data_IF_420241123159
#
_entry.id   IF_420241123159
#
_cell.length_a   1.000
_cell.length_b   1.000
_cell.length_c   1.000
_cell.angle_alpha   90.00
_cell.angle_beta   90.00
_cell.angle_gamma   90.00
#
_symmetry.space_group_name_H-M   'P 1'
#
loop_
_entity.id
_entity.type
_entity.pdbx_description
1 polymer ?
#
# COMPACT_ATOMS: atom_id res chain seq x y z
N UNK A 1 -46.18 5.79 -11.84
CA UNK A 1 -45.40 4.59 -11.05
C UNK A 1 -43.42 5.11 -11.75
N UNK A 2 -43.59 4.78 -12.58
CA UNK A 2 -42.27 5.23 -13.57
C UNK A 2 -41.60 6.42 -12.81
N UNK A 3 -42.33 7.87 -13.24
CA UNK A 3 -41.59 9.45 -12.54
C UNK A 3 -41.74 9.12 -11.09
N UNK A 4 -42.11 8.16 -10.42
CA UNK A 4 -41.81 8.40 -8.70
C UNK A 4 -40.59 7.51 -8.52
N UNK A 5 -40.28 6.56 -9.50
CA UNK A 5 -39.02 5.40 -9.67
C UNK A 5 -38.04 6.60 -9.65
N UNK A 6 -37.78 7.03 -10.74
CA UNK A 6 -36.93 8.32 -11.29
C UNK A 6 -36.74 9.79 -10.41
N UNK A 7 -37.78 9.79 -9.65
CA UNK A 7 -37.40 10.85 -8.45
C UNK A 7 -36.55 10.61 -7.56
N UNK A 8 -36.91 9.39 -6.76
CA UNK A 8 -35.96 8.70 -6.09
C UNK A 8 -34.57 7.81 -6.46
N UNK A 9 -34.50 7.63 -7.45
CA UNK A 9 -33.17 7.59 -8.12
C UNK A 9 -32.65 9.19 -8.57
N UNK A 10 -32.50 9.87 -8.42
CA UNK A 10 -32.36 11.03 -8.87
C UNK A 10 -32.02 11.52 -7.16
N UNK A 11 -32.79 11.23 -6.45
CA UNK A 11 -32.32 12.30 -4.72
C UNK A 11 -31.25 11.14 -4.23
N UNK A 12 -31.44 9.88 -4.41
CA UNK A 12 -30.26 9.08 -4.62
C UNK A 12 -29.30 9.64 -4.57
N UNK A 13 -28.37 9.51 -6.20
CA UNK A 13 -27.76 9.99 -6.78
C UNK A 13 -27.38 11.47 -6.15
N UNK A 14 -28.03 12.22 -5.54
CA UNK A 14 -27.90 13.31 -5.26
C UNK A 14 -27.15 13.62 -3.76
N UNK A 15 -27.61 12.74 -2.86
CA UNK A 15 -27.37 11.88 -1.36
C UNK A 15 -25.57 11.51 -1.47
N UNK A 16 -25.31 10.68 -2.31
CA UNK A 16 -24.15 10.33 -2.75
C UNK A 16 -22.85 11.01 -2.80
N UNK A 17 -23.28 12.24 -3.90
CA UNK A 17 -22.79 13.35 -4.53
C UNK A 17 -22.66 14.00 -3.22
N UNK A 18 -23.09 14.61 -2.95
CA UNK A 18 -22.89 15.54 -0.88
C UNK A 18 -22.33 15.30 -0.04
N UNK A 19 -21.86 13.84 0.02
CA UNK A 19 -21.26 13.41 1.38
C UNK A 19 -19.35 13.73 1.30
N UNK A 20 -19.61 13.43 0.11
CA UNK A 20 -17.82 13.44 -0.34
C UNK A 20 -16.74 14.75 -0.41
N UNK A 21 -16.91 15.94 0.82
CA UNK A 21 -16.37 16.84 0.62
C UNK A 21 -14.83 16.41 1.42
N UNK A 22 -13.81 15.04 0.46
CA UNK A 22 -12.94 15.05 0.68
C UNK A 22 -11.58 15.99 0.33
N UNK A 23 -11.61 17.01 -0.11
CA UNK A 23 -10.64 17.90 -0.85
C UNK A 23 -10.89 19.26 0.51
N UNK A 24 -11.26 19.20 1.44
CA UNK A 24 -11.35 20.33 2.56
C UNK A 24 -10.06 19.24 3.74
N UNK A 25 -10.39 18.59 3.69
CA UNK A 25 -9.62 18.11 4.95
C UNK A 25 -7.78 17.51 4.36
N UNK A 26 -7.73 17.46 3.02
CA UNK A 26 -6.37 17.39 2.82
C UNK A 26 -5.25 18.59 2.80
N UNK A 27 -6.33 19.68 2.66
CA UNK A 27 -5.44 21.19 2.15
C UNK A 27 -4.48 21.51 4.00
N UNK A 28 -5.43 20.69 4.92
CA UNK A 28 -5.40 20.98 6.39
C UNK A 28 -3.76 20.24 6.59
N UNK A 29 -3.68 18.93 6.11
CA UNK A 29 -2.82 17.73 6.63
C UNK A 29 -1.67 18.22 5.76
N UNK A 30 -1.62 19.05 3.98
CA UNK A 30 -0.41 19.54 3.70
C UNK A 30 -0.32 20.71 4.70
N UNK A 31 -0.97 21.94 4.74
CA UNK A 31 -0.44 22.67 5.68
C UNK A 31 0.54 22.20 6.99
N UNK A 32 -0.14 21.26 7.99
CA UNK A 32 0.71 21.16 8.72
C UNK A 32 2.18 20.23 8.84
N UNK A 33 2.08 19.70 7.68
CA UNK A 33 3.17 19.09 7.15
C UNK A 33 4.20 20.12 6.92
N UNK A 34 3.60 20.97 5.35
CA UNK A 34 4.39 21.70 5.37
C UNK A 34 5.01 22.96 6.63
N UNK A 35 4.22 23.08 7.27
CA UNK A 35 4.50 23.53 8.66
C UNK A 35 5.69 23.10 9.48
N UNK A 36 5.63 21.76 9.91
CA UNK A 36 6.55 21.18 10.42
C UNK A 36 7.87 20.68 9.12
N UNK A 37 7.80 20.69 8.26
CA UNK A 37 8.75 20.78 7.52
C UNK A 37 9.19 22.02 7.33
N UNK A 38 8.84 22.96 7.16
CA UNK A 38 9.45 24.55 7.08
C UNK A 38 9.84 24.26 8.67
N UNK A 39 9.83 24.18 9.48
CA UNK A 39 10.65 24.88 10.79
C UNK A 39 11.31 23.36 10.97
N UNK A 40 11.59 21.79 10.39
CA UNK A 40 12.42 20.93 10.20
C UNK A 40 13.99 21.67 9.43
N UNK A 41 13.23 22.36 8.23
CA UNK A 41 14.35 22.97 7.36
C UNK A 41 14.85 24.07 8.11
N UNK A 42 14.42 24.88 8.72
CA UNK A 42 14.85 26.11 9.43
C UNK A 42 15.74 25.74 10.96
N UNK A 43 15.67 24.62 11.45
CA UNK A 43 15.90 23.55 12.58
C UNK A 43 17.41 23.62 11.77
N UNK A 44 17.33 22.47 10.86
CA UNK A 44 18.57 22.23 10.00
C UNK A 44 20.19 23.22 9.40
N UNK A 45 18.76 24.50 8.72
CA UNK A 45 19.76 25.27 8.36
C UNK A 45 20.42 26.37 9.63
N UNK A 46 19.62 26.19 10.61
CA UNK A 46 20.23 27.05 12.10
C UNK A 46 21.39 25.89 12.72
N UNK A 47 21.36 24.62 12.31
CA UNK A 47 22.52 23.39 13.18
C UNK A 47 23.08 23.45 11.51
N UNK A 48 23.34 23.38 10.74
CA UNK A 48 24.58 23.87 9.97
C UNK A 48 25.68 24.79 10.50
N UNK A 49 26.74 24.87 10.52
CA UNK A 49 27.36 26.06 10.90
C UNK A 49 27.83 26.86 9.94
N UNK A 50 26.80 27.84 9.67
CA UNK A 50 26.55 28.97 8.84
C UNK A 50 27.99 29.56 9.03
N UNK A 51 29.15 29.39 9.62
CA UNK A 51 30.28 30.16 10.20
C UNK A 51 30.58 30.19 8.72
N UNK A 52 30.61 29.58 7.65
CA UNK A 52 31.04 29.83 6.65
C UNK A 52 31.14 30.81 5.86
N UNK A 53 29.88 31.57 5.44
CA UNK A 53 29.67 32.30 4.57
C UNK A 53 29.88 34.06 5.30
N UNK A 54 29.56 34.20 6.64
CA UNK A 54 29.39 35.48 7.16
C UNK A 54 31.68 35.67 7.50
N UNK A 55 32.02 34.18 7.36
CA UNK A 55 33.47 34.93 7.83
C UNK A 55 34.06 35.30 6.74
N UNK A 56 33.91 35.32 5.42
CA UNK A 56 33.74 35.62 4.04
C UNK A 56 34.04 36.71 3.81
N UNK A 57 32.92 37.74 4.67
CA UNK A 57 32.89 39.10 4.38
C UNK A 57 33.72 39.90 5.37
N UNK A 58 34.26 39.11 6.40
CA UNK A 58 35.18 39.89 7.77
C UNK A 58 36.85 39.50 7.14
N UNK A 59 36.85 38.62 6.68
CA UNK A 59 38.52 38.68 6.07
C UNK A 59 39.01 39.90 4.91
N UNK A 60 38.13 40.81 5.06
CA UNK A 60 38.88 41.85 4.48
C UNK A 60 38.77 43.63 5.57
N UNK A 61 38.57 43.48 7.24
CA UNK A 61 38.01 44.32 7.69
C UNK A 61 38.43 44.20 8.83
N UNK A 62 39.97 44.37 8.95
CA UNK A 62 40.76 45.10 10.16
C UNK A 62 40.98 44.29 11.53
N UNK A 63 42.08 44.51 12.25
CA UNK A 63 42.56 43.80 13.11
C UNK A 63 42.08 44.76 14.71
N UNK A 64 40.64 44.19 15.45
CA UNK A 64 40.23 44.69 16.44
C UNK A 64 40.15 44.03 17.68
N UNK A 65 40.64 43.67 18.51
CA UNK A 65 40.42 42.75 19.52
C UNK A 65 38.83 43.56 20.06
N UNK A 66 38.24 42.62 20.22
CA UNK A 66 37.20 42.67 20.64
C UNK A 66 36.74 41.35 21.63
N UNK A 67 37.15 41.77 23.50
CA UNK A 67 36.98 40.74 23.78
C UNK A 67 34.94 39.86 24.24
N UNK A 68 35.37 39.30 24.61
CA UNK A 68 34.43 38.11 25.01
C UNK A 68 32.68 38.49 24.62
N UNK A 69 32.10 38.13 23.61
CA UNK A 69 31.09 38.32 23.68
C UNK A 69 30.43 36.91 24.11
N UNK A 70 29.88 37.22 25.13
CA UNK A 70 29.01 35.91 26.01
C UNK A 70 27.98 35.43 24.70
N UNK A 71 28.32 34.07 24.28
CA UNK A 71 27.97 33.34 23.53
C UNK A 71 26.25 32.03 24.50
N UNK A 72 26.00 32.63 25.05
CA UNK A 72 24.76 31.81 26.28
C UNK A 72 23.47 32.24 25.58
N UNK A 73 23.10 33.12 24.61
CA UNK A 73 21.67 33.28 24.44
C UNK A 73 21.02 32.54 23.21
N UNK A 74 21.62 31.62 22.47
CA UNK A 74 21.41 31.00 21.91
C UNK A 74 20.57 29.68 21.90
N UNK A 75 20.46 29.38 22.87
CA UNK A 75 19.78 27.94 22.59
C UNK A 75 18.42 27.70 22.97
N UNK A 76 17.52 29.14 24.01
CA UNK A 76 16.14 28.94 24.28
C UNK A 76 15.50 29.38 23.16
N UNK A 77 16.17 30.15 22.05
CA UNK A 77 15.45 30.28 20.73
C UNK A 77 15.18 29.61 19.80
N UNK A 78 15.70 28.56 19.85
CA UNK A 78 16.26 27.68 19.27
C UNK A 78 15.07 26.22 19.05
N UNK A 79 14.99 26.18 20.46
CA UNK A 79 14.05 24.90 21.19
C UNK A 79 12.78 25.73 21.06
N UNK A 80 12.23 26.87 21.12
CA UNK A 80 10.96 27.80 21.36
C UNK A 80 10.50 27.57 19.87
N UNK A 81 11.68 28.06 19.29
CA UNK A 81 10.97 27.62 17.69
C UNK A 81 10.53 26.02 16.87
N UNK A 82 11.52 25.42 17.62
CA UNK A 82 10.92 23.83 16.70
C UNK A 82 9.55 23.47 17.45
N UNK A 83 9.42 24.21 19.04
CA UNK A 83 8.08 23.61 19.89
C UNK A 83 6.99 24.84 19.43
N UNK A 84 7.05 25.62 18.77
CA UNK A 84 5.68 26.69 17.79
C UNK A 84 5.56 26.01 17.15
N UNK A 85 6.19 26.04 16.05
CA UNK A 85 5.70 25.11 14.50
C UNK A 85 5.43 23.29 15.29
N UNK A 86 6.04 22.61 15.87
CA UNK A 86 4.93 21.98 16.54
C UNK A 86 4.06 22.11 16.93
N UNK A 87 3.45 22.88 17.80
CA UNK A 87 2.36 23.10 18.32
C UNK A 87 1.38 23.85 17.44
N UNK A 88 2.23 24.58 16.32
CA UNK A 88 1.03 24.96 14.92
C UNK A 88 0.50 23.74 14.15
N UNK A 89 1.37 23.29 14.14
CA UNK A 89 1.11 22.03 13.59
C UNK A 89 0.00 20.83 14.07
N UNK A 90 0.71 21.08 15.32
CA UNK A 90 -0.73 19.82 15.76
C UNK A 90 -1.83 20.58 15.81
N UNK A 91 -2.08 22.07 16.25
CA UNK A 91 -2.86 23.45 15.98
C UNK A 91 -3.86 22.98 14.80
N UNK A 92 -3.15 23.26 13.19
CA UNK A 92 -3.56 22.88 12.09
C UNK A 92 -4.23 21.36 12.09
N UNK A 93 -3.81 20.24 12.48
CA UNK A 93 -4.18 19.14 12.45
C UNK A 93 -5.35 19.01 13.83
N UNK A 94 -5.49 19.57 14.79
CA UNK A 94 -6.70 19.94 15.96
C UNK A 94 -7.67 20.60 14.73
N UNK A 95 -7.76 21.37 14.03
CA UNK A 95 -8.39 22.23 12.93
C UNK A 95 -9.24 21.79 12.25
N UNK A 96 -8.34 20.55 11.29
CA UNK A 96 -8.84 20.02 10.47
C UNK A 96 -9.58 19.01 10.62
N UNK A 97 -10.26 18.52 11.71
CA UNK A 97 -11.11 18.03 12.31
C UNK A 97 -12.60 18.60 11.97
N UNK A 98 -12.92 19.23 11.41
CA UNK A 98 -13.95 20.24 11.24
C UNK A 98 -14.53 19.53 9.88
N UNK A 99 -13.59 18.89 9.02
CA UNK A 99 -14.07 18.56 7.46
C UNK A 99 -13.90 17.28 7.12
N UNK A 100 -13.24 16.28 8.27
CA UNK A 100 -12.85 14.82 8.17
C UNK A 100 -14.42 14.03 7.91
N UNK A 101 -15.00 13.30 7.27
CA UNK A 101 -16.10 12.55 7.16
C UNK A 101 -15.77 11.18 8.61
N UNK A 102 -16.90 11.27 8.95
CA UNK A 102 -16.86 10.48 10.70
C UNK A 102 -16.48 9.03 9.65
N UNK A 103 -15.17 8.00 10.24
CA UNK A 103 -14.86 6.87 9.68
C UNK A 103 -16.57 5.75 9.55
N UNK A 104 -17.54 6.26 10.14
CA UNK A 104 -18.81 5.63 10.15
C UNK A 104 -19.59 5.63 9.02
N UNK A 105 -19.25 6.94 8.79
CA UNK A 105 -20.08 7.63 7.11
C UNK A 105 -18.74 6.79 6.14
N UNK A 106 -18.17 7.00 6.21
CA UNK A 106 -17.14 6.08 5.16
C UNK A 106 -17.14 4.93 4.49
N UNK A 107 -17.58 3.80 5.50
CA UNK A 107 -17.73 2.52 5.81
C UNK A 107 -18.99 2.46 5.02
N UNK A 108 -19.75 3.37 5.66
CA UNK A 108 -21.76 3.22 5.06
C UNK A 108 -21.81 3.78 3.50
N UNK A 109 -21.21 4.67 2.79
CA UNK A 109 -20.55 5.03 1.61
C UNK A 109 -20.29 4.36 0.47
N UNK A 110 -19.17 3.45 1.21
CA UNK A 110 -18.53 2.25 0.71
C UNK A 110 -19.30 1.04 0.40
N UNK A 111 -20.20 0.74 1.49
CA UNK A 111 -21.25 -0.43 1.52
C UNK A 111 -22.28 -0.01 0.44
N UNK A 112 -22.85 1.64 0.69
CA UNK A 112 -24.15 1.61 0.23
C UNK A 112 -23.54 1.59 -1.88
N UNK A 113 -22.21 1.88 -2.18
CA UNK A 113 -21.73 1.93 -3.35
C UNK A 113 -21.30 0.62 -4.01
N UNK A 114 -20.80 0.06 -3.16
CA UNK A 114 -20.90 -1.60 -3.94
C UNK A 114 -22.29 -2.28 -3.74
N UNK A 115 -23.66 -2.35 -3.02
CA UNK A 115 -24.52 -2.23 -3.16
C UNK A 115 -25.48 -1.90 -4.72
N UNK A 116 -25.17 -0.74 -4.82
CA UNK A 116 -25.25 -0.03 -6.59
C UNK A 116 -24.87 -0.40 -7.04
N UNK A 117 -23.45 -0.52 -7.09
CA UNK A 117 -22.79 -1.38 -8.42
C UNK A 117 -23.46 -3.04 -8.39
N UNK A 118 -24.27 -3.81 -7.21
CA UNK A 118 -24.25 -5.52 -7.45
C UNK A 118 -25.80 -5.25 -8.03
N UNK A 119 -26.70 -4.02 -7.75
CA UNK A 119 -28.02 -3.55 -8.00
C UNK A 119 -27.92 -3.39 -10.32
N UNK A 120 -26.87 -3.12 -10.37
CA UNK A 120 -26.79 -2.60 -11.52
C UNK A 120 -25.58 -3.33 -12.34
N UNK A 121 -25.14 -4.17 -12.19
CA UNK A 121 -24.45 -5.40 -12.90
C UNK A 121 -24.59 -5.50 -14.16
N UNK A 122 -26.09 -5.93 -14.72
CA UNK A 122 -26.34 -6.09 -15.94
C UNK A 122 -26.27 -4.78 -16.64
N UNK A 123 -26.96 -3.89 -16.43
CA UNK A 123 -26.54 -2.53 -17.18
C UNK A 123 -25.26 -2.37 -17.04
N UNK A 124 -24.38 -2.47 -16.39
CA UNK A 124 -23.04 -2.15 -16.51
C UNK A 124 -21.88 -2.74 -17.41
N UNK A 125 -22.85 -4.30 -17.35
CA UNK A 125 -22.54 -5.43 -18.71
C UNK A 125 -21.11 -6.09 -18.01
N UNK A 126 -21.38 -5.93 -16.55
CA UNK A 126 -20.42 -6.60 -15.36
C UNK A 126 -21.02 -8.23 -15.04
N UNK A 127 -22.15 -8.77 -15.56
CA UNK A 127 -22.66 -9.74 -15.54
C UNK A 127 -22.03 -11.04 -16.43
N UNK A 128 -21.18 -12.09 -15.86
CA UNK A 128 -21.48 -13.18 -16.55
C UNK A 128 -21.96 -12.99 -18.06
N UNK A 129 -21.37 -13.33 -19.20
CA UNK A 129 -21.94 -13.71 -20.04
C UNK A 129 -23.08 -15.21 -19.73
N UNK A 130 -24.28 -15.11 -19.12
CA UNK A 130 -25.07 -15.96 -19.00
C UNK A 130 -24.63 -16.91 -20.50
N UNK A 131 -23.79 -18.16 -20.56
CA UNK A 131 -23.84 -18.91 -21.24
C UNK A 131 -25.24 -19.55 -21.92
N UNK A 132 -25.86 -18.79 -22.83
CA UNK A 132 -27.05 -19.05 -23.47
C UNK A 132 -26.53 -20.39 -24.18
N UNK A 133 -26.55 -21.13 -23.45
CA UNK A 133 -26.38 -22.85 -23.81
C UNK A 133 -27.49 -22.68 -25.40
N UNK A 134 -26.67 -22.70 -26.18
CA UNK A 134 -27.33 -23.20 -27.51
C UNK A 134 -27.60 -24.23 -27.40
N UNK A 135 -29.00 -24.40 -26.90
CA UNK A 135 -30.46 -25.44 -27.19
C UNK A 135 -30.29 -25.40 -28.43
N UNK A 136 -29.50 -25.72 -29.57
CA UNK A 136 -29.84 -26.27 -30.70
C UNK A 136 -30.63 -27.12 -29.93
N UNK A 137 -31.96 -26.97 -30.05
CA UNK A 137 -33.16 -28.03 -30.02
C UNK A 137 -32.87 -28.47 -31.91
N UNK A 138 -32.26 -29.45 -31.91
CA UNK A 138 -32.13 -30.01 -33.25
C UNK A 138 -33.92 -30.26 -33.27
N UNK A 139 -34.53 -29.69 -34.49
CA UNK A 139 -35.38 -30.01 -34.89
C UNK A 139 -34.90 -31.09 -36.17
N UNK A 140 -35.49 -32.20 -35.63
CA UNK A 140 -35.65 -33.37 -36.68
C UNK A 140 -36.65 -33.00 -37.66
N UNK A 141 -35.74 -32.57 -38.64
CA UNK A 141 -36.90 -31.95 -40.04
C UNK A 141 -36.28 -33.43 -40.94
N UNK A 142 -37.26 -34.37 -40.70
CA UNK A 142 -37.43 -35.43 -41.77
C UNK A 142 -37.92 -35.07 -42.59
N UNK A 143 -37.22 -34.56 -43.93
CA UNK A 143 -37.69 -34.53 -45.29
C UNK A 143 -37.01 -33.87 -46.17
N UNK A 144 -36.49 -34.51 -46.78
CA UNK A 144 -36.57 -34.75 -48.50
C UNK A 144 -35.30 -33.83 -49.04
N UNK A 145 -34.59 -33.65 -49.82
CA UNK A 145 -33.59 -34.35 -51.02
C UNK A 145 -34.07 -33.05 -52.02
N UNK A 146 -32.49 -32.32 -52.18
CA UNK A 146 -31.66 -31.52 -52.89
C UNK A 146 -31.57 -30.22 -53.66
N UNK A 147 -30.23 -30.03 -53.81
CA UNK A 147 -29.88 -29.41 -54.58
C UNK A 147 -29.17 -27.62 -54.06
N UNK A 148 -27.70 -27.91 -53.75
CA UNK A 148 -26.88 -26.84 -54.10
C UNK A 148 -27.14 -25.18 -53.63
N UNK A 149 -26.53 -25.05 -52.73
CA UNK A 149 -26.06 -23.85 -52.33
C UNK A 149 -25.32 -23.63 -51.24
N UNK A 150 -24.07 -24.39 -50.87
CA UNK A 150 -22.81 -23.79 -50.14
C UNK A 150 -22.47 -22.37 -49.58
N UNK A 151 -24.08 -21.72 -49.00
CA UNK A 151 -23.66 -20.58 -47.46
C UNK A 151 -22.37 -20.59 -46.74
N UNK A 152 -21.47 -20.54 -46.98
CA UNK A 152 -19.87 -20.40 -46.52
C UNK A 152 -20.72 -19.70 -44.76
N UNK A 153 -21.20 -20.50 -44.02
CA UNK A 153 -21.43 -19.49 -42.92
C UNK A 153 -19.95 -19.17 -42.03
N UNK A 154 -20.29 -18.34 -41.96
CA UNK A 154 -18.90 -17.35 -41.18
C UNK A 154 -19.47 -17.68 -39.88
N UNK A 155 -18.94 -18.97 -39.23
CA UNK A 155 -19.33 -18.79 -37.57
C UNK A 155 -18.34 -17.44 -37.46
N UNK A 156 -19.05 -16.43 -37.13
CA UNK A 156 -18.47 -15.10 -36.42
C UNK A 156 -18.48 -15.76 -35.30
N UNK A 157 -17.10 -16.31 -34.23
CA UNK A 157 -17.10 -17.14 -33.29
C UNK A 157 -17.00 -15.73 -31.77
N UNK A 158 -18.47 -16.10 -31.45
CA UNK A 158 -19.59 -15.25 -30.16
C UNK A 158 -18.04 -15.70 -29.45
N UNK A 159 -17.17 -14.23 -29.03
CA UNK A 159 -16.00 -14.37 -28.36
C UNK A 159 -16.95 -14.25 -26.58
N UNK A 160 -17.06 -15.44 -26.22
CA UNK A 160 -17.94 -15.44 -24.76
C UNK A 160 -17.37 -14.33 -23.88
N UNK A 161 -18.55 -13.38 -23.43
CA UNK A 161 -17.69 -12.24 -22.66
C UNK A 161 -17.38 -12.66 -21.81
N UNK A 162 -15.98 -13.13 -21.63
CA UNK A 162 -15.55 -13.69 -19.91
C UNK A 162 -15.99 -12.71 -18.68
N UNK A 163 -16.97 -13.41 -18.32
CA UNK A 163 -17.35 -12.36 -17.01
C UNK A 163 -16.06 -11.54 -15.90
N UNK A 164 -16.16 -10.63 -16.09
CA UNK A 164 -15.64 -9.48 -15.88
C UNK A 164 -14.44 -9.63 -14.54
N UNK A 165 -13.54 -9.85 -14.08
CA UNK A 165 -12.81 -9.86 -13.14
C UNK A 165 -13.16 -8.02 -11.83
N UNK A 166 -13.82 -8.87 -10.82
CA UNK A 166 -13.81 -8.01 -9.77
C UNK A 166 -12.61 -7.92 -8.62
N UNK A 167 -11.99 -6.65 -8.28
CA UNK A 167 -11.05 -6.18 -7.50
C UNK A 167 -11.57 -5.53 -6.53
N UNK A 168 -11.34 -5.34 -5.62
CA UNK A 168 -11.78 -4.58 -4.30
C UNK A 168 -10.18 -4.32 -3.71
N UNK A 169 -10.31 -2.80 -3.15
CA UNK A 169 -9.29 -2.22 -2.73
C UNK A 169 -9.33 -0.52 -2.40
N UNK A 170 -8.41 -0.03 -2.30
CA UNK A 170 -8.78 1.19 -1.38
C UNK A 170 -6.79 1.73 -1.88
N UNK A 171 -6.59 2.99 -1.64
CA UNK A 171 -5.44 3.70 -1.36
C UNK A 171 -5.30 4.40 -0.15
N UNK A 172 -3.93 4.18 0.89
CA UNK A 172 -4.15 4.85 2.20
C UNK A 172 -5.05 5.02 2.87
N UNK A 173 -5.90 5.67 3.70
CA UNK A 173 -6.67 5.65 4.54
C UNK A 173 -8.03 5.01 3.49
N UNK A 174 -8.16 4.53 2.50
CA UNK A 174 -9.25 4.26 1.85
C UNK A 174 -8.86 2.61 1.52
N UNK A 175 -7.63 2.34 1.93
CA UNK A 175 -7.15 1.23 1.92
C UNK A 175 -7.86 0.95 3.35
N UNK A 176 -7.14 1.47 4.42
CA UNK A 176 -7.95 1.00 5.89
C UNK A 176 -9.34 1.01 5.51
N UNK A 177 -10.17 1.43 5.31
CA UNK A 177 -11.77 1.40 5.04
C UNK A 177 -12.23 0.18 4.27
N UNK A 178 -11.17 -0.04 3.54
CA UNK A 178 -11.69 -1.25 2.24
C UNK A 178 -11.47 -2.37 3.35
N UNK A 179 -10.06 -2.58 3.89
CA UNK A 179 -10.17 -3.40 4.77
C UNK A 179 -10.83 -4.04 5.91
N UNK A 180 -10.87 -2.67 6.36
CA UNK A 180 -12.12 -2.69 7.81
C UNK A 180 -13.76 -3.58 7.27
N UNK A 181 -14.16 -2.64 6.15
CA UNK A 181 -15.47 -3.67 5.23
C UNK A 181 -15.27 -4.67 5.16
N UNK A 182 -14.31 -5.76 4.54
CA UNK A 182 -14.17 -6.87 4.17
C UNK A 182 -13.99 -7.79 4.92
N UNK A 183 -13.37 -7.21 6.26
CA UNK A 183 -13.34 -8.11 7.68
C UNK A 183 -14.62 -8.08 8.44
N UNK A 184 -15.56 -7.01 7.92
CA UNK A 184 -17.07 -6.92 8.48
C UNK A 184 -17.81 -7.85 8.05
N UNK A 185 -18.02 -9.01 7.88
CA UNK A 185 -19.12 -9.66 6.99
C UNK A 185 -20.62 -8.89 7.23
N UNK A 186 -21.27 -8.87 8.23
CA UNK A 186 -22.43 -8.07 8.82
C UNK A 186 -22.86 -7.22 8.17
N UNK A 187 -21.77 -6.22 7.91
CA UNK A 187 -21.83 -4.95 7.02
C UNK A 187 -22.37 -5.18 5.62
N UNK A 188 -21.94 -6.79 4.73
CA UNK A 188 -22.16 -7.22 3.74
C UNK A 188 -24.16 -7.56 3.66
N UNK A 189 -23.76 -8.55 4.40
CA UNK A 189 -25.61 -9.07 5.07
C UNK A 189 -26.16 -8.02 5.12
N UNK A 190 -25.89 -6.72 5.68
CA UNK A 190 -27.03 -5.92 6.11
C UNK A 190 -27.80 -5.05 4.96
N UNK A 191 -26.55 -5.16 3.57
CA UNK A 191 -27.30 -4.91 2.82
C UNK A 191 -27.41 -5.53 1.57
N UNK A 192 -27.88 -7.03 1.69
CA UNK A 192 -28.29 -8.00 0.87
C UNK A 192 -26.90 -8.26 -0.76
N UNK A 193 -25.37 -8.05 0.38
CA UNK A 193 -24.58 -8.44 -0.46
C UNK A 193 -23.95 -9.75 -0.79
N UNK A 194 -23.32 -10.45 -1.20
CA UNK A 194 -23.27 -11.81 -0.29
C UNK A 194 -21.31 -11.50 0.15
N UNK A 195 -21.47 -12.13 0.82
CA UNK A 195 -20.11 -12.23 1.44
C UNK A 195 -18.68 -12.18 0.74
N UNK A 196 -17.94 -11.10 1.21
CA UNK A 196 -16.80 -10.69 0.51
C UNK A 196 -15.89 -11.59 -0.72
N UNK A 197 -15.43 -12.80 0.42
CA UNK A 197 -14.76 -14.12 -1.05
C UNK A 197 -15.70 -14.20 -1.85
N UNK A 198 -17.07 -14.33 -2.10
CA UNK A 198 -18.41 -14.39 -3.12
C UNK A 198 -18.34 -13.35 -4.18
N UNK A 199 -18.25 -11.92 -4.05
CA UNK A 199 -17.98 -10.84 -4.49
C UNK A 199 -16.76 -10.37 -5.04
N UNK A 200 -15.52 -10.67 -4.51
CA UNK A 200 -14.67 -10.32 -5.08
C UNK A 200 -13.29 -11.77 -5.50
N UNK A 201 -12.59 -11.41 -6.90
CA UNK A 201 -11.90 -12.01 -6.86
C UNK A 201 -10.40 -12.01 -6.24
N UNK A 202 -10.21 -10.83 -6.35
CA UNK A 202 -8.91 -10.17 -4.90
C UNK A 202 -9.25 -9.21 -4.26
N UNK A 203 -8.18 -8.72 -3.62
CA UNK A 203 -8.19 -7.63 -2.97
C UNK A 203 -6.91 -6.74 -3.02
N UNK A 204 -6.85 -5.23 -3.66
CA UNK A 204 -5.42 -4.79 -4.18
C UNK A 204 -5.60 -3.47 -2.71
N UNK A 205 -4.50 -3.79 -2.38
CA UNK A 205 -4.05 -2.34 -1.44
C UNK A 205 -2.88 -1.81 -1.77
N UNK A 206 -3.05 -0.67 -1.93
CA UNK A 206 -1.84 0.72 -2.47
C UNK A 206 -1.64 1.75 -1.29
N UNK A 207 -0.56 0.99 -0.43
CA UNK A 207 0.06 1.83 0.39
C UNK A 207 -1.13 2.21 1.69
N UNK A 208 -2.24 0.97 1.77
CA UNK A 208 -3.17 1.13 2.81
C UNK A 208 -2.82 1.30 4.22
N UNK A 209 -3.46 1.99 5.21
CA UNK A 209 -3.27 2.46 6.24
C UNK A 209 -3.95 0.98 7.28
N UNK A 210 -2.63 0.15 7.81
CA UNK A 210 -3.39 -0.45 8.07
C UNK A 210 -3.57 -0.97 9.87
N UNK A 211 -2.31 -0.24 10.50
CA UNK A 211 -2.30 -0.41 12.24
C UNK A 211 -3.05 1.46 12.68
N UNK A 212 -4.44 1.47 13.17
CA UNK A 212 -4.71 2.74 14.31
C UNK A 212 -4.43 2.25 15.80
N UNK A 213 -3.44 1.43 15.77
CA UNK A 213 -2.70 1.07 17.32
C UNK A 213 -1.52 0.83 17.23
N UNK A 214 -0.46 0.77 18.30
CA UNK A 214 1.11 -0.18 17.96
C UNK A 214 0.26 -1.46 18.18
N UNK A 215 1.14 -2.26 17.36
CA UNK A 215 0.80 -3.48 17.07
C UNK A 215 2.24 -4.31 17.38
N UNK A 216 3.31 -3.64 17.86
CA UNK A 216 4.48 -4.39 18.29
C UNK A 216 4.09 -5.66 19.15
N UNK A 217 3.01 -5.63 19.99
CA UNK A 217 2.23 -6.96 20.85
C UNK A 217 2.08 -7.95 19.48
N UNK A 218 1.13 -7.28 18.37
CA UNK A 218 0.96 -8.48 17.40
C UNK A 218 2.64 -8.87 16.63
N UNK A 219 3.24 -8.81 16.14
CA UNK A 219 4.99 -8.46 15.93
C UNK A 219 5.48 -9.61 17.06
N UNK A 220 4.97 -9.84 18.46
CA UNK A 220 6.04 -10.08 19.48
C UNK A 220 5.10 -11.58 19.69
N UNK A 221 3.75 -11.24 19.46
CA UNK A 221 3.26 -12.55 19.53
C UNK A 221 3.67 -13.99 18.41
N UNK A 222 3.78 -13.09 17.06
CA UNK A 222 4.31 -14.00 16.50
C UNK A 222 5.58 -14.71 16.69
N UNK A 223 6.48 -13.94 16.69
CA UNK A 223 7.56 -13.82 16.83
C UNK A 223 7.80 -15.49 18.20
N UNK A 224 7.05 -15.40 18.89
CA UNK A 224 7.02 -16.86 20.13
C UNK A 224 6.14 -17.81 19.76
N UNK A 225 5.57 -17.85 18.67
CA UNK A 225 4.69 -19.06 18.20
C UNK A 225 5.10 -19.66 16.61
N UNK A 226 6.23 -18.87 16.12
CA UNK A 226 7.23 -19.42 14.91
C UNK A 226 8.64 -19.16 15.74
N UNK A 227 9.45 -20.06 16.29
CA UNK A 227 10.81 -20.18 16.54
C UNK A 227 11.36 -19.49 14.98
N UNK A 228 11.87 -18.70 14.46
CA UNK A 228 12.47 -18.68 13.83
C UNK A 228 12.92 -19.73 12.47
N UNK A 229 12.40 -20.16 11.57
CA UNK A 229 12.10 -21.20 10.93
C UNK A 229 13.78 -20.66 10.60
N UNK A 230 15.01 -21.11 11.20
CA UNK A 230 16.43 -20.98 10.55
C UNK A 230 16.19 -21.15 9.19
N UNK A 231 16.68 -19.72 8.62
CA UNK A 231 16.95 -19.72 7.13
C UNK A 231 17.70 -21.05 6.73
N UNK A 232 17.34 -22.04 6.34
CA UNK A 232 18.71 -23.29 6.14
C UNK A 232 19.56 -22.50 5.19
N UNK A 233 20.85 -22.50 5.53
CA UNK A 233 21.74 -21.69 4.90
C UNK A 233 21.49 -22.52 3.67
N UNK A 234 21.89 -21.70 2.58
CA UNK A 234 21.95 -22.66 1.60
C UNK A 234 23.09 -23.88 1.46
N UNK A 235 22.84 -24.99 1.43
CA UNK A 235 24.07 -25.91 1.93
C UNK A 235 24.75 -25.72 0.69
N UNK A 236 25.90 -25.68 1.07
CA UNK A 236 27.66 -25.92 0.62
C UNK A 236 27.11 -25.85 -1.46
N UNK A 237 27.66 -25.19 -2.27
CA UNK A 237 27.32 -25.79 -3.55
C UNK A 237 28.29 -27.04 -3.77
N UNK A 238 27.79 -28.13 -4.40
CA UNK A 238 28.53 -29.10 -4.33
C UNK A 238 30.35 -28.87 -4.99
N UNK A 239 31.22 -29.39 -4.91
CA UNK A 239 32.54 -29.59 -5.33
C UNK A 239 32.50 -29.61 -7.24
N UNK A 240 33.11 -28.91 -7.66
CA UNK A 240 33.16 -28.86 -8.82
C UNK A 240 34.02 -30.39 -9.16
N UNK A 241 33.42 -31.00 -10.78
CA UNK A 241 34.08 -32.02 -11.16
C UNK A 241 35.55 -32.21 -11.68
N UNK A 242 36.36 -32.78 -11.12
CA UNK A 242 37.55 -32.84 -11.46
C UNK A 242 37.24 -34.34 -12.89
N UNK A 243 37.64 -32.77 -13.70
CA UNK A 243 37.93 -33.50 -15.14
C UNK A 243 39.25 -33.45 -15.10
N UNK A 244 40.31 -34.78 -15.28
CA UNK A 244 41.29 -35.12 -15.75
C UNK A 244 41.21 -35.23 -17.25
N UNK A 245 41.68 -34.10 -17.86
CA UNK A 245 42.68 -34.46 -19.30
C UNK A 245 43.94 -34.08 -19.04
N UNK A 246 44.60 -35.40 -19.52
CA UNK A 246 46.51 -35.43 -19.98
C UNK A 246 46.31 -34.28 -21.42
N UNK A 247 47.23 -33.88 -21.14
CA UNK A 247 48.57 -34.16 -22.67
C UNK A 247 48.02 -32.51 -23.18
N UNK A 248 49.99 -31.99 -22.66
CA UNK A 248 50.86 -31.18 -23.89
C UNK A 248 50.65 -30.29 -24.82
N UNK A 249 51.08 -28.88 -24.52
CA UNK A 249 52.18 -28.23 -25.57
C UNK A 249 52.55 -26.91 -24.63
N UNK A 250 54.01 -26.97 -25.13
CA UNK A 250 54.82 -26.00 -24.82
C UNK A 250 54.33 -24.82 -25.08
N UNK A 251 54.81 -23.54 -24.45
CA UNK A 251 55.51 -22.23 -25.00
C UNK A 251 55.79 -21.54 -23.56
N UNK A 252 56.83 -21.38 -23.64
CA UNK A 252 57.66 -20.11 -22.58
C UNK A 252 56.96 -18.81 -22.20
N UNK A 253 56.73 -18.30 -21.14
CA UNK A 253 57.36 -16.64 -20.88
C UNK A 253 57.34 -16.88 -19.38
N UNK A 254 58.35 -16.56 -18.89
CA UNK A 254 58.70 -16.20 -17.12
C UNK A 254 59.05 -14.88 -17.58
N UNK A 255 58.16 -13.98 -16.56
CA UNK A 255 59.01 -13.02 -16.24
C UNK A 255 58.12 -12.60 -14.77
N UNK A 256 59.04 -12.42 -13.83
CA UNK A 256 58.38 -12.61 -11.94
C UNK A 256 57.35 -11.25 -11.29
N UNK A 257 56.65 -11.25 -10.50
CA UNK A 257 57.06 -10.47 -9.30
C UNK A 257 55.97 -10.10 -8.23
N UNK A 258 55.57 -10.45 -7.01
CA UNK A 258 55.30 -10.20 -6.26
C UNK A 258 53.95 -10.57 -5.75
N UNK A 259 54.74 -11.30 -4.53
CA UNK A 259 53.67 -12.32 -3.60
C UNK A 259 53.10 -11.11 -2.30
N UNK A 260 51.45 -11.29 -2.24
CA UNK A 260 51.44 -10.41 -0.92
C UNK A 260 49.99 -11.50 -0.17
N UNK A 261 50.70 -12.61 0.65
CA UNK A 261 50.04 -12.90 1.50
C UNK A 261 48.95 -11.99 2.24
N UNK A 262 47.54 -13.46 2.52
CA UNK A 262 46.95 -12.83 3.13
C UNK A 262 47.06 -12.70 4.53
N UNK A 263 45.97 -11.87 5.35
CA UNK A 263 45.67 -11.42 6.25
C UNK A 263 44.16 -10.81 6.22
N UNK A 264 42.94 -12.12 5.96
CA UNK A 264 41.38 -11.34 6.22
C UNK A 264 40.91 -11.49 7.58
N UNK A 265 40.79 -10.13 7.97
CA UNK A 265 40.71 -10.15 9.33
C UNK A 265 39.19 -10.47 9.37
N UNK A 266 38.72 -11.52 10.01
CA UNK A 266 37.29 -11.81 10.27
C UNK A 266 37.04 -10.62 10.88
N UNK A 267 36.11 -9.23 10.00
CA UNK A 267 35.56 -8.25 10.94
C UNK A 267 34.11 -9.08 11.45
N UNK A 268 33.80 -9.60 12.47
CA UNK A 268 32.23 -9.50 13.26
C UNK A 268 31.39 -8.68 12.84
N UNK A 269 30.98 -8.10 11.95
CA UNK A 269 29.94 -7.21 11.98
C UNK A 269 29.19 -7.66 13.17
N UNK A 270 28.94 -7.12 13.94
CA UNK A 270 27.66 -6.55 15.01
C UNK A 270 27.56 -5.81 14.52
N UNK A 271 26.24 -6.67 14.04
CA UNK A 271 24.87 -6.18 13.61
C UNK A 271 24.46 -5.47 15.04
N UNK A 272 24.89 -4.07 15.59
CA UNK A 272 23.88 -3.70 16.28
C UNK A 272 22.50 -3.56 15.73
N UNK A 273 21.81 -4.53 16.76
CA UNK A 273 20.01 -3.91 16.89
C UNK A 273 19.91 -2.96 17.16
N UNK A 274 20.01 -1.87 16.51
CA UNK A 274 19.11 -0.96 16.32
C UNK A 274 17.71 -0.52 17.36
N UNK A 275 17.81 -0.54 18.79
CA UNK A 275 16.27 -0.68 19.46
C UNK A 275 15.55 0.45 18.69
N UNK A 276 14.68 0.21 18.11
CA UNK A 276 13.22 0.33 17.15
C UNK A 276 12.81 1.07 18.39
N UNK A 277 12.78 2.60 18.43
CA UNK A 277 12.33 2.70 19.91
C UNK A 277 10.67 2.81 19.27
N UNK A 278 9.56 2.18 20.60
CA UNK A 278 8.40 2.11 19.83
C UNK A 278 7.96 3.50 19.74
N UNK A 279 7.03 4.19 18.56
CA UNK A 279 7.00 5.02 18.45
C UNK A 279 5.61 5.68 19.29
N UNK A 280 5.75 6.56 19.53
CA UNK A 280 4.99 7.26 20.53
C UNK A 280 3.14 7.50 20.62
N UNK A 281 2.60 6.87 21.03
CA UNK A 281 1.11 6.37 21.12
C UNK A 281 0.64 7.64 21.04
N UNK A 282 0.61 8.80 21.40
CA UNK A 282 0.26 9.53 20.85
C UNK A 282 0.04 10.22 19.57
N UNK A 283 1.37 10.02 19.13
CA UNK A 283 1.35 10.71 17.51
C UNK A 283 0.01 9.65 16.85
N UNK A 284 0.10 8.19 16.73
CA UNK A 284 -0.78 7.49 16.56
C UNK A 284 -2.27 7.62 16.46
N UNK A 285 -2.25 8.36 17.76
CA UNK A 285 -3.97 8.78 17.95
C UNK A 285 -4.15 10.42 17.73
N UNK A 286 -2.95 11.19 16.93
CA UNK A 286 -3.40 12.72 16.42
C UNK A 286 -3.29 11.90 15.03
N UNK A 287 -2.47 11.15 14.50
CA UNK A 287 -2.72 10.54 12.95
C UNK A 287 -3.99 10.26 12.78
N UNK A 288 -4.84 9.28 13.28
CA UNK A 288 -5.98 8.49 13.67
C UNK A 288 -6.98 9.93 13.38
N UNK A 289 -7.13 10.75 14.18
CA UNK A 289 -7.89 11.33 14.47
C UNK A 289 -7.85 12.49 13.43
N UNK A 290 -6.65 12.91 12.95
CA UNK A 290 -6.79 13.31 11.84
C UNK A 290 -7.49 12.89 10.60
N UNK A 291 -7.30 11.70 10.02
CA UNK A 291 -7.91 10.94 9.09
C UNK A 291 -9.33 10.59 8.90
N UNK A 292 -9.33 9.85 10.40
CA UNK A 292 -10.98 9.74 10.42
C UNK A 292 -11.62 10.14 11.58
N UNK A 293 -11.12 11.53 12.09
CA UNK A 293 -12.37 11.97 13.00
C UNK A 293 -11.93 11.77 14.19
N UNK A 294 -11.99 13.11 14.86
CA UNK A 294 -12.26 12.57 16.46
C UNK A 294 -12.78 12.07 17.41
N UNK A 295 -14.39 12.01 17.15
CA UNK A 295 -14.88 11.50 17.60
C UNK A 295 -14.99 9.61 17.78
N UNK A 296 -14.50 9.61 16.19
CA UNK A 296 -14.60 8.00 15.50
C UNK A 296 -13.13 7.22 16.05
N UNK A 297 -12.24 7.93 16.22
CA UNK A 297 -10.88 7.70 16.09
C UNK A 297 -10.59 6.48 17.26
N UNK A 298 -11.00 6.39 18.39
CA UNK A 298 -11.05 5.80 19.64
C UNK A 298 -11.56 4.17 19.24
N UNK A 299 -12.65 4.28 18.28
CA UNK A 299 -13.26 2.97 18.03
C UNK A 299 -13.39 2.72 16.26
N UNK A 300 -12.25 3.67 15.85
CA UNK A 300 -11.60 2.81 14.34
C UNK A 300 -10.98 1.83 14.76
N UNK A 301 -11.45 0.66 14.24
CA UNK A 301 -10.63 -0.57 14.32
C UNK A 301 -9.55 -0.74 13.58
N UNK A 302 -8.29 -1.56 13.95
CA UNK A 302 -7.13 -1.49 13.22
C UNK A 302 -7.09 -3.24 12.56
N UNK A 303 -7.05 -3.31 10.87
CA UNK A 303 -7.15 -4.44 10.25
C UNK A 303 -6.27 -5.31 10.54
N UNK A 304 -4.72 -4.77 10.88
CA UNK A 304 -3.66 -5.99 11.06
C UNK A 304 -3.81 -6.18 12.83
N UNK A 305 -4.73 -5.71 13.41
CA UNK A 305 -5.06 -6.49 14.57
C UNK A 305 -6.52 -7.35 14.62
N UNK A 306 -7.23 -7.88 13.54
CA UNK A 306 -8.64 -8.21 13.26
C UNK A 306 -7.96 -8.88 11.64
N UNK A 307 -6.85 -9.35 11.40
CA UNK A 307 -6.21 -10.33 10.31
C UNK A 307 -7.28 -11.28 9.93
N UNK A 308 -7.47 -11.71 11.22
CA UNK A 308 -8.15 -13.07 11.08
C UNK A 308 -9.60 -13.30 10.95
N UNK A 309 -9.93 -12.19 10.40
CA UNK A 309 -11.47 -12.04 9.54
C UNK A 309 -11.02 -11.81 8.32
N UNK A 310 -9.90 -11.42 7.26
CA UNK A 310 -9.67 -11.30 6.51
C UNK A 310 -10.47 -12.02 5.36
N UNK A 311 -10.96 -11.73 4.31
CA UNK A 311 -11.27 -12.56 3.13
C UNK A 311 -10.86 -14.00 2.52
N UNK A 312 -10.83 -15.02 2.71
CA UNK A 312 -9.93 -15.96 2.21
C UNK A 312 -9.98 -15.74 0.56
N UNK A 313 -9.41 -14.50 0.07
CA UNK A 313 -9.34 -14.50 -1.19
C UNK A 313 -7.82 -13.75 -1.66
N UNK A 314 -7.05 -13.52 -3.05
CA UNK A 314 -5.64 -13.44 -2.80
C UNK A 314 -5.39 -11.70 -2.74
N UNK A 315 -5.02 -11.83 -2.03
CA UNK A 315 -4.35 -9.67 -0.92
C UNK A 315 -3.54 -9.60 -2.17
N UNK A 316 -3.07 -8.49 -2.36
CA UNK A 316 -1.67 -7.65 -3.20
C UNK A 316 -2.29 -6.16 -2.39
N UNK A 317 -0.21 -6.35 -2.17
CA UNK A 317 -0.16 -4.78 -1.13
C UNK A 317 1.12 -4.65 -2.02
N UNK A 318 0.61 -2.94 -2.82
CA UNK A 318 1.39 -1.99 -3.46
C UNK A 318 2.08 -0.93 -2.53
N UNK A 319 3.10 -1.24 -1.36
CA UNK A 319 3.67 -0.30 -0.63
C UNK A 319 4.84 0.29 -1.34
N UNK A 320 5.20 1.71 -0.83
CA UNK A 320 6.15 2.65 -1.21
C UNK A 320 7.62 2.22 -0.57
N UNK A 321 8.55 1.94 -0.80
CA UNK A 321 9.72 1.90 -0.11
C UNK A 321 10.29 2.99 1.00
N UNK A 322 9.67 4.23 0.52
CA UNK A 322 9.54 5.55 1.35
C UNK A 322 8.20 6.24 1.45
N UNK A 323 7.39 5.25 2.39
CA UNK A 323 5.82 5.56 2.36
C UNK A 323 5.85 6.82 2.82
N UNK A 324 6.38 7.66 4.05
CA UNK A 324 6.67 9.20 4.58
C UNK A 324 8.16 9.83 4.34
N UNK A 325 8.06 9.74 3.24
CA UNK A 325 9.43 10.53 3.26
C UNK A 325 10.89 9.85 3.58
N UNK A 326 10.29 8.52 3.81
CA UNK A 326 11.72 7.86 4.52
C UNK A 326 11.73 7.69 5.64
N UNK A 327 10.46 8.49 6.65
CA UNK A 327 10.68 8.15 7.96
C UNK A 327 10.06 6.70 8.22
N UNK A 328 11.17 6.33 9.13
CA UNK A 328 11.09 4.56 9.19
C UNK A 328 9.93 4.74 10.26
N UNK A 329 9.63 5.50 11.16
CA UNK A 329 8.73 5.15 12.16
C UNK A 329 7.15 5.20 11.69
N UNK A 330 7.10 5.91 10.60
CA UNK A 330 5.52 6.30 10.09
C UNK A 330 5.31 5.08 8.99
N UNK A 331 6.28 3.91 8.55
CA UNK A 331 5.65 2.87 8.33
C UNK A 331 5.20 1.94 8.90
N UNK A 332 5.09 2.35 10.57
CA UNK A 332 4.66 1.78 11.66
C UNK A 332 2.70 1.61 11.53
N UNK A 333 2.52 2.78 10.48
CA UNK A 333 0.58 2.75 10.42
C UNK A 333 0.49 1.97 8.61
N UNK A 334 1.26 1.58 8.49
CA UNK A 334 1.36 1.23 6.57
C UNK A 334 1.27 -0.48 7.30
N UNK A 335 1.85 -1.12 7.77
CA UNK A 335 2.38 -2.45 8.08
C UNK A 335 1.96 -3.42 7.22
N UNK A 336 2.01 -2.85 5.59
CA UNK A 336 1.91 -4.23 4.22
C UNK A 336 2.23 -5.35 4.53
N UNK A 337 3.83 -4.98 4.26
CA UNK A 337 4.38 -6.37 4.98
C UNK A 337 3.89 -7.01 5.75
N UNK A 338 3.89 -6.99 7.08
CA UNK A 338 3.61 -7.57 7.80
C UNK A 338 2.51 -8.11 7.85
N UNK A 339 1.21 -7.39 7.50
CA UNK A 339 -0.06 -7.96 7.51
C UNK A 339 -0.12 -8.56 6.06
N UNK A 340 0.78 -8.81 5.07
CA UNK A 340 0.95 -9.71 3.86
C UNK A 340 1.62 -11.16 4.38
N UNK A 341 2.69 -10.93 5.31
CA UNK A 341 2.89 -12.35 6.10
C UNK A 341 1.78 -12.76 7.08
N UNK A 342 1.11 -12.29 7.86
CA UNK A 342 -0.15 -12.55 8.84
C UNK A 342 -0.59 -13.20 7.57
N UNK A 343 -1.59 -13.01 6.95
CA UNK A 343 -2.27 -13.35 5.97
C UNK A 343 -1.72 -15.16 5.27
N UNK A 344 -0.72 -14.60 4.29
CA UNK A 344 0.12 -16.05 4.38
C UNK A 344 0.45 -17.14 5.26
N UNK A 345 0.43 -16.51 6.90
CA UNK A 345 0.40 -17.67 7.69
C UNK A 345 -0.94 -18.36 8.16
N UNK A 346 -2.00 -17.72 7.40
CA UNK A 346 -3.44 -18.55 7.86
C UNK A 346 -3.49 -19.22 6.36
N UNK A 347 -2.62 -19.67 5.53
CA UNK A 347 -2.88 -19.96 3.76
C UNK A 347 -3.60 -19.35 3.19
N UNK A 348 -3.51 -17.73 3.21
CA UNK A 348 -4.61 -16.51 2.23
C UNK A 348 -3.36 -16.34 1.49
N UNK A 349 -3.29 -16.44 -0.02
CA UNK A 349 -2.36 -16.19 -0.84
C UNK A 349 -2.06 -14.55 -0.93
N UNK A 350 -1.25 -14.22 -0.46
CA UNK A 350 -0.68 -12.82 -0.18
C UNK A 350 0.34 -12.57 -0.75
N UNK A 351 0.00 -11.22 -1.60
CA UNK A 351 1.58 -10.58 -2.10
C UNK A 351 1.99 -9.36 -1.90
N UNK A 352 3.31 -9.12 -1.48
CA UNK A 352 3.88 -7.49 -0.98
C UNK A 352 4.86 -7.36 -2.01
N UNK A 353 4.28 -6.30 -3.02
CA UNK A 353 5.61 -5.36 -3.65
C UNK A 353 5.85 -4.07 -3.46
N UNK A 354 6.90 -3.96 -2.75
CA UNK A 354 7.55 -2.70 -2.66
C UNK A 354 7.97 -1.31 -3.93
N UNK A 355 7.25 -0.59 -3.99
CA UNK A 355 7.98 0.42 -5.69
C UNK A 355 8.65 1.55 -5.04
N UNK A 356 9.27 2.12 -5.69
CA UNK A 356 10.23 3.11 -5.37
C UNK A 356 9.77 4.71 -5.52
N UNK A 357 8.57 4.65 -4.48
CA UNK A 357 7.90 6.14 -4.41
C UNK A 357 7.69 6.46 -3.12
N UNK A 358 7.70 7.42 -2.59
CA UNK A 358 6.54 8.40 -1.61
C UNK A 358 5.16 8.30 -1.58
N UNK A 359 5.08 7.84 -0.62
CA UNK A 359 3.25 7.65 -0.37
C UNK A 359 2.30 8.80 -0.76
N UNK A 360 3.03 10.21 -1.62
CA UNK A 360 2.43 11.48 -1.63
C UNK A 360 2.28 11.09 -3.17
N UNK A 361 3.36 10.87 -3.89
CA UNK A 361 3.26 10.56 -5.69
C UNK A 361 3.65 9.48 -5.87
N UNK A 362 3.09 7.87 -5.36
CA UNK A 362 2.75 6.45 -5.64
C UNK A 362 1.57 6.48 -6.80
N UNK A 363 0.54 7.55 -6.82
CA UNK A 363 -0.26 7.39 -7.38
C UNK A 363 0.09 7.88 -9.40
N UNK A 364 1.00 8.94 -9.16
CA UNK A 364 1.82 9.09 -10.62
C UNK A 364 3.01 8.87 -10.66
N UNK A 365 3.67 7.77 -9.87
CA UNK A 365 4.93 6.82 -10.00
C UNK A 365 4.52 5.72 -10.87
N UNK A 366 5.97 5.56 -12.60
CA UNK A 366 5.77 4.42 -13.46
C UNK A 366 6.10 3.08 -12.69
N UNK A 367 6.37 2.57 -11.62
CA UNK A 367 6.60 2.09 -11.18
C UNK A 367 5.67 1.04 -10.04
N UNK A 368 4.78 2.12 -9.85
CA UNK A 368 3.12 1.52 -9.11
C UNK A 368 2.02 1.58 -10.45
N UNK A 369 2.58 2.06 -12.08
CA UNK A 369 1.82 1.34 -12.69
C UNK A 369 2.38 0.47 -13.63
N UNK A 370 3.27 -0.18 -13.44
CA UNK A 370 4.36 -1.28 -14.12
C UNK A 370 4.04 -2.50 -12.98
N UNK A 371 4.04 -2.02 -11.74
CA UNK A 371 2.90 -3.35 -10.93
C UNK A 371 2.07 -3.45 -10.55
N UNK A 372 1.19 -2.88 -11.22
CA UNK A 372 -0.84 -3.09 -11.11
C UNK A 372 -0.81 -3.78 -12.35
N UNK A 373 0.16 -3.39 -13.70
CA UNK A 373 0.07 -3.78 -14.59
C UNK A 373 0.52 -5.76 -14.87
N UNK A 374 0.97 -5.71 -13.97
CA UNK A 374 1.69 -7.30 -13.79
C UNK A 374 1.15 -7.88 -12.79
N UNK A 375 0.68 -7.49 -11.49
CA UNK A 375 -0.56 -7.90 -10.33
C UNK A 375 -1.74 -7.99 -11.39
N UNK A 376 -2.14 -6.94 -11.58
CA UNK A 376 -3.56 -7.20 -12.68
C UNK A 376 -3.51 -8.35 -13.36
N UNK A 377 -2.41 -8.81 -14.31
CA UNK A 377 -2.29 -9.56 -14.95
C UNK A 377 -2.11 -11.06 -14.39
N UNK A 378 -1.36 -10.84 -13.65
CA UNK A 378 -1.54 -12.34 -12.07
C UNK A 378 -2.66 -12.61 -11.97
N UNK A 379 -3.56 -12.14 -11.40
CA UNK A 379 -5.50 -11.91 -11.35
C UNK A 379 -6.27 -12.95 -12.20
N UNK A 380 -5.98 -11.85 -13.45
CA UNK A 380 -6.66 -12.25 -14.47
C UNK A 380 -6.19 -14.02 -15.06
N UNK A 381 -5.08 -14.27 -14.67
CA UNK A 381 -4.55 -15.79 -14.90
C UNK A 381 -4.91 -17.04 -14.00
N UNK A 382 -4.94 -16.50 -12.44
CA UNK A 382 -5.39 -16.80 -11.53
C UNK A 382 -6.55 -17.47 -11.74
N UNK A 383 -7.70 -16.52 -12.10
CA UNK A 383 -8.76 -16.12 -11.93
C UNK A 383 -9.15 -17.63 -13.21
N UNK A 384 -8.34 -17.43 -14.18
CA UNK A 384 -8.60 -18.64 -15.70
C UNK A 384 -8.14 -20.01 -15.15
N UNK A 385 -7.47 -20.12 -14.37
CA UNK A 385 -6.88 -21.59 -13.93
C UNK A 385 -7.64 -22.36 -12.98
N UNK A 386 -8.43 -20.70 -12.16
CA UNK A 386 -9.34 -21.16 -10.63
C UNK A 386 -10.48 -21.85 -11.45
N UNK A 387 -11.23 -21.47 -12.86
CA UNK A 387 -11.79 -22.18 -13.15
C UNK A 387 -11.96 -22.75 -13.91
N UNK A 388 -10.95 -23.82 -14.43
CA UNK A 388 -10.87 -24.62 -15.28
C UNK A 388 -10.90 -25.98 -14.55
N UNK A 389 -10.27 -25.95 -13.45
CA UNK A 389 -10.30 -26.98 -11.86
C UNK A 389 -11.67 -26.84 -11.87
#
# INVERSE_FOLDING_TARGET
MRLRMREREIERESLIRHRGSFVKSFSVLTLAFLSVAAASATALADALPYGGWRRRAAWGASSYDVDDVDVDGGWHGRAGAFLSVAAFGLALIAFGDAGSADFDDMRRDVMDALAWLDDNRARLGLLPADDDDDDDEEEEEEGSTSSTKKKKKRSGGKRRRRGGIFVFGGYSSGGHVAATVTQDAALWRDRDLPDPHVHCDSMLYISPVLSTRAYDDVIRGEARRDPPMALSSPSSPPPPPQSSTSSESESRFSVEGGSSSSSRARSSSSSSSSSSSIPPTWLTDQVVRAVFGRRAAAAVPSPIHTYDRSPPVPHVFLGCRHEMFGLAWLDTFFCSYQYSRLLNGMGIDSRYRAVRSDHWNILRSSELRDALREELGRIERGCHEGKAR
#
